data_IF_067463498628
#
_entry.id   IF_067463498628
#
_cell.length_a   1.000
_cell.length_b   1.000
_cell.length_c   1.000
_cell.angle_alpha   90.00
_cell.angle_beta   90.00
_cell.angle_gamma   90.00
#
_symmetry.space_group_name_H-M   'P 1'
#
loop_
_entity.id
_entity.type
_entity.pdbx_description
1 polymer ?
#
# COMPACT_ATOMS: atom_id res chain seq x y z
N UNK A 1 -24.64 -55.59 -23.31
CA UNK A 1 -24.48 -53.56 -23.47
C UNK A 1 -24.03 -52.64 -22.09
N UNK A 2 -23.00 -53.21 -21.39
CA UNK A 2 -22.52 -51.35 -20.43
C UNK A 2 -21.79 -50.82 -20.71
N UNK A 3 -21.25 -50.42 -21.54
CA UNK A 3 -20.42 -49.22 -22.42
C UNK A 3 -21.07 -47.48 -22.44
N UNK A 4 -21.57 -47.68 -21.66
CA UNK A 4 -22.01 -46.08 -21.94
C UNK A 4 -21.53 -45.30 -20.63
N UNK A 5 -21.54 -46.31 -19.38
CA UNK A 5 -21.34 -45.35 -18.31
C UNK A 5 -19.29 -45.29 -18.01
N UNK A 6 -18.35 -45.84 -19.02
CA UNK A 6 -16.99 -45.81 -18.83
C UNK A 6 -16.68 -44.59 -18.89
N UNK A 7 -17.00 -44.29 -20.26
CA UNK A 7 -16.56 -42.58 -21.36
C UNK A 7 -16.31 -41.37 -20.44
N UNK A 8 -17.30 -41.27 -19.57
CA UNK A 8 -17.09 -40.06 -18.40
C UNK A 8 -15.86 -40.41 -17.38
N UNK A 9 -15.76 -41.51 -17.45
CA UNK A 9 -14.56 -42.17 -15.93
C UNK A 9 -13.39 -42.09 -16.86
N UNK A 10 -13.50 -42.65 -17.84
CA UNK A 10 -11.83 -42.97 -18.99
C UNK A 10 -11.44 -41.31 -19.09
N UNK A 11 -12.36 -40.75 -19.64
CA UNK A 11 -11.51 -38.92 -19.82
C UNK A 11 -11.40 -38.37 -17.71
N UNK A 12 -11.89 -38.66 -17.08
CA UNK A 12 -11.64 -38.08 -15.31
C UNK A 12 -10.70 -38.93 -15.31
N UNK A 13 -10.18 -40.16 -15.84
CA UNK A 13 -8.75 -40.52 -15.51
C UNK A 13 -8.09 -40.50 -16.52
N UNK A 14 -7.87 -39.88 -17.49
CA UNK A 14 -7.21 -39.09 -18.57
C UNK A 14 -6.83 -38.10 -17.84
N UNK A 15 -7.28 -36.94 -17.21
CA UNK A 15 -7.32 -36.03 -16.78
C UNK A 15 -6.38 -35.56 -15.60
N UNK A 16 -6.66 -36.84 -14.82
CA UNK A 16 -6.75 -36.88 -13.85
C UNK A 16 -7.54 -36.50 -12.69
N UNK A 17 -8.32 -36.16 -12.87
CA UNK A 17 -9.55 -35.55 -11.71
C UNK A 17 -10.22 -36.73 -11.11
N UNK A 18 -9.84 -38.19 -11.37
CA UNK A 18 -10.37 -39.27 -10.84
C UNK A 18 -10.32 -39.73 -9.54
N UNK A 19 -11.05 -39.84 -8.54
CA UNK A 19 -10.44 -40.07 -6.93
C UNK A 19 -9.66 -41.17 -6.98
N UNK A 20 -8.60 -40.66 -5.89
CA UNK A 20 -7.39 -42.13 -5.56
C UNK A 20 -7.99 -43.18 -5.05
N UNK A 21 -8.91 -43.75 -4.66
CA UNK A 21 -9.60 -44.27 -4.41
C UNK A 21 -10.26 -45.41 -5.70
N UNK A 22 -10.71 -44.60 -6.59
CA UNK A 22 -11.14 -45.22 -8.13
C UNK A 22 -10.05 -45.40 -8.73
N UNK A 23 -8.68 -45.18 -8.92
CA UNK A 23 -8.14 -45.15 -10.31
C UNK A 23 -7.41 -46.70 -10.40
N UNK A 24 -7.15 -47.16 -9.14
CA UNK A 24 -6.79 -48.19 -9.40
C UNK A 24 -7.67 -49.21 -10.14
N UNK A 25 -9.11 -49.57 -9.96
CA UNK A 25 -9.89 -49.89 -10.59
C UNK A 25 -9.92 -49.71 -12.10
N UNK A 26 -10.04 -48.25 -12.19
CA UNK A 26 -9.78 -47.90 -13.51
C UNK A 26 -8.62 -48.48 -14.48
N UNK A 27 -7.48 -48.20 -13.96
CA UNK A 27 -6.29 -48.95 -14.51
C UNK A 27 -6.47 -50.39 -14.26
N UNK A 28 -6.81 -51.19 -13.60
CA UNK A 28 -7.54 -52.45 -13.86
C UNK A 28 -8.41 -52.93 -15.33
N UNK A 29 -9.20 -52.23 -15.05
CA UNK A 29 -10.09 -51.83 -16.20
C UNK A 29 -9.51 -52.02 -17.68
N UNK A 30 -9.25 -50.95 -18.02
CA UNK A 30 -7.93 -50.31 -18.89
C UNK A 30 -7.22 -51.27 -19.21
N UNK A 31 -6.81 -52.32 -18.52
CA UNK A 31 -5.52 -53.44 -18.85
C UNK A 31 -6.38 -54.45 -19.40
N UNK A 32 -7.53 -54.85 -18.59
CA UNK A 32 -8.92 -56.07 -19.24
C UNK A 32 -9.74 -55.88 -20.44
N UNK A 33 -10.01 -54.40 -20.57
CA UNK A 33 -10.60 -53.88 -21.80
C UNK A 33 -10.17 -53.41 -22.62
N UNK A 34 -10.32 -54.19 -24.14
CA UNK A 34 -9.71 -53.66 -25.40
C UNK A 34 -9.91 -52.41 -25.69
N UNK A 35 -11.29 -52.24 -25.60
CA UNK A 35 -12.07 -50.97 -26.21
C UNK A 35 -11.94 -50.12 -25.32
N UNK A 36 -11.76 -49.72 -24.43
CA UNK A 36 -10.85 -48.40 -22.92
C UNK A 36 -9.91 -48.49 -23.70
N UNK A 37 -8.57 -49.40 -24.11
CA UNK A 37 -7.71 -48.81 -24.42
C UNK A 37 -7.58 -48.10 -25.61
N UNK A 38 -8.27 -48.51 -26.64
CA UNK A 38 -8.02 -47.66 -27.92
C UNK A 38 -8.91 -46.42 -27.43
N UNK A 39 -9.61 -46.20 -27.20
CA UNK A 39 -10.26 -44.69 -26.81
C UNK A 39 -9.52 -44.19 -25.91
N UNK A 40 -8.89 -44.90 -24.81
CA UNK A 40 -7.73 -43.70 -24.14
C UNK A 40 -6.44 -43.56 -24.89
N UNK A 41 -6.21 -44.40 -26.32
CA UNK A 41 -5.30 -43.55 -26.86
C UNK A 41 -5.33 -42.69 -27.97
N UNK A 42 -6.74 -43.03 -28.30
CA UNK A 42 -7.51 -41.83 -28.61
C UNK A 42 -7.40 -40.68 -28.09
N UNK A 43 -7.65 -40.67 -26.95
CA UNK A 43 -7.42 -39.38 -26.24
C UNK A 43 -5.99 -38.82 -26.27
N UNK A 44 -5.27 -39.68 -25.83
CA UNK A 44 -3.84 -39.08 -25.74
C UNK A 44 -3.48 -38.97 -26.87
N UNK A 45 -3.66 -39.49 -28.11
CA UNK A 45 -3.12 -39.08 -29.36
C UNK A 45 -3.86 -37.87 -29.94
N UNK A 46 -4.99 -37.82 -29.64
CA UNK A 46 -5.32 -35.85 -29.88
C UNK A 46 -4.90 -34.77 -28.60
N UNK A 47 -4.49 -35.15 -27.84
CA UNK A 47 -3.51 -34.41 -26.75
C UNK A 47 -2.72 -34.22 -27.17
N UNK A 48 -1.89 -35.19 -27.90
CA UNK A 48 -0.62 -35.16 -28.35
C UNK A 48 -0.37 -33.88 -29.58
N UNK A 49 -1.60 -33.98 -29.98
CA UNK A 49 -1.76 -33.15 -31.34
C UNK A 49 -1.76 -31.70 -31.00
N UNK A 50 -2.80 -31.46 -29.93
CA UNK A 50 -3.18 -30.11 -29.56
C UNK A 50 -1.89 -29.34 -28.22
N UNK A 51 -1.20 -30.34 -27.63
CA UNK A 51 -0.49 -29.90 -26.54
C UNK A 51 0.95 -28.92 -27.79
N UNK A 52 0.64 -27.40 -27.24
CA UNK A 52 1.95 -27.08 -27.78
C UNK A 52 2.75 -27.22 -27.68
N UNK A 53 3.99 -27.30 -28.32
CA UNK A 53 5.39 -27.71 -28.46
C UNK A 53 6.34 -26.92 -27.89
N UNK A 54 5.59 -26.14 -26.92
CA UNK A 54 6.38 -24.95 -26.24
C UNK A 54 7.48 -25.00 -25.10
N UNK A 55 8.15 -25.07 -25.25
CA UNK A 55 9.18 -25.46 -23.93
C UNK A 55 8.54 -24.25 -22.49
N UNK A 56 8.90 -24.80 -21.46
CA UNK A 56 8.56 -24.16 -19.92
C UNK A 56 9.24 -23.07 -20.12
N UNK A 57 10.23 -22.36 -20.95
CA UNK A 57 11.75 -21.64 -21.10
C UNK A 57 10.28 -20.36 -21.66
N UNK A 58 10.06 -20.95 -22.86
CA UNK A 58 9.24 -19.75 -23.95
C UNK A 58 7.99 -19.81 -23.27
N UNK A 59 7.72 -20.07 -22.26
CA UNK A 59 6.39 -18.93 -21.41
C UNK A 59 6.54 -18.49 -20.08
N UNK A 60 7.84 -18.66 -19.27
CA UNK A 60 8.07 -18.06 -18.21
C UNK A 60 8.50 -16.95 -18.63
N UNK A 61 9.49 -16.59 -19.16
CA UNK A 61 10.02 -15.26 -18.69
C UNK A 61 9.05 -13.97 -19.77
N UNK A 62 8.78 -13.97 -20.60
CA UNK A 62 7.09 -13.25 -21.20
C UNK A 62 6.23 -13.15 -19.99
N UNK A 63 5.92 -14.30 -18.99
CA UNK A 63 4.54 -14.35 -18.28
C UNK A 63 5.42 -13.31 -16.50
N UNK A 64 6.26 -13.81 -16.44
CA UNK A 64 7.14 -13.04 -15.16
C UNK A 64 7.90 -11.42 -15.43
N UNK A 65 8.06 -11.27 -16.66
CA UNK A 65 7.97 -9.84 -16.79
C UNK A 65 6.97 -8.52 -16.84
N UNK A 66 5.79 -9.42 -17.34
CA UNK A 66 4.67 -8.83 -17.15
C UNK A 66 3.75 -8.96 -15.91
N UNK A 67 4.25 -9.80 -15.22
CA UNK A 67 3.86 -9.92 -13.76
C UNK A 67 4.20 -9.20 -13.01
N UNK A 68 5.89 -9.06 -13.62
CA UNK A 68 6.57 -7.33 -12.41
C UNK A 68 6.28 -6.29 -12.94
N UNK A 69 5.64 -6.39 -14.34
CA UNK A 69 5.13 -4.94 -14.19
C UNK A 69 4.09 -4.47 -13.96
N UNK A 70 2.97 -5.55 -13.83
CA UNK A 70 1.87 -5.12 -12.84
C UNK A 70 2.20 -5.19 -11.41
N UNK A 71 2.92 -5.85 -10.60
CA UNK A 71 3.46 -5.99 -9.74
C UNK A 71 3.99 -3.82 -8.91
N UNK A 72 5.02 -3.71 -10.16
CA UNK A 72 5.39 -2.47 -10.06
C UNK A 72 4.64 -1.24 -10.39
N UNK A 73 3.55 -1.60 -11.12
CA UNK A 73 2.33 -0.46 -11.35
C UNK A 73 1.63 -0.14 -9.92
N UNK A 74 1.61 -1.43 -9.12
CA UNK A 74 0.74 -1.50 -7.91
C UNK A 74 1.04 -0.13 -7.06
N UNK A 75 0.38 0.99 -6.65
CA UNK A 75 0.74 2.44 -6.00
C UNK A 75 0.80 1.55 -4.25
N UNK A 76 2.55 2.08 -3.28
CA UNK A 76 2.33 1.64 -2.10
C UNK A 76 1.07 1.61 -1.22
N UNK A 77 1.05 0.45 -0.77
CA UNK A 77 -0.11 0.58 0.13
C UNK A 77 -0.11 1.45 1.37
N UNK A 78 -1.36 2.13 1.71
CA UNK A 78 -1.03 2.67 2.40
C UNK A 78 -0.34 2.38 4.08
N UNK A 79 0.17 1.59 4.44
CA UNK A 79 0.81 0.80 5.46
C UNK A 79 2.26 1.90 5.67
N UNK A 80 2.53 1.86 4.16
CA UNK A 80 3.91 2.81 3.79
C UNK A 80 3.93 4.03 4.33
N UNK A 81 2.91 4.84 4.04
CA UNK A 81 2.59 6.01 4.83
C UNK A 81 2.86 6.35 6.56
N UNK A 82 2.22 5.41 7.00
CA UNK A 82 2.27 5.15 8.66
C UNK A 82 4.16 4.99 9.18
N UNK A 83 4.95 4.49 7.80
CA UNK A 83 5.75 3.83 8.37
C UNK A 83 7.20 5.11 8.52
N UNK A 84 6.42 6.64 7.91
CA UNK A 84 7.17 7.61 7.81
C UNK A 84 6.99 8.63 9.63
N UNK A 85 5.68 8.03 10.49
CA UNK A 85 4.96 8.98 11.30
C UNK A 85 6.22 8.90 12.32
N UNK A 86 7.17 8.23 12.55
CA UNK A 86 8.28 8.12 13.72
C UNK A 86 9.46 8.95 13.14
N UNK A 87 9.64 10.11 12.01
CA UNK A 87 10.66 10.48 11.28
C UNK A 87 10.13 12.13 12.17
N UNK A 88 8.97 12.18 12.20
CA UNK A 88 8.30 13.60 13.07
C UNK A 88 8.74 13.60 14.51
N UNK A 89 8.74 12.88 15.37
CA UNK A 89 9.03 13.00 17.01
C UNK A 89 10.90 13.36 16.93
N UNK A 90 11.76 12.43 15.72
CA UNK A 90 13.07 12.84 15.71
C UNK A 90 13.42 14.53 15.24
N UNK A 91 12.53 14.92 14.52
CA UNK A 91 12.63 16.31 14.33
C UNK A 91 12.48 17.21 14.83
N UNK A 92 11.14 17.12 15.49
CA UNK A 92 10.19 17.97 16.97
C UNK A 92 11.71 18.37 18.05
N UNK A 93 12.86 16.60 18.25
CA UNK A 93 13.48 16.73 19.57
C UNK A 93 14.84 17.35 19.01
N UNK A 94 15.20 17.35 17.64
CA UNK A 94 16.17 18.12 17.41
C UNK A 94 16.15 19.59 17.67
N UNK A 95 14.81 19.94 17.17
CA UNK A 95 14.60 21.60 17.50
C UNK A 95 14.58 22.08 18.50
N UNK A 96 14.00 21.14 19.55
CA UNK A 96 14.28 21.44 21.10
C UNK A 96 16.12 21.54 21.60
N UNK A 97 16.24 20.17 21.16
CA UNK A 97 18.11 21.10 21.53
C UNK A 97 18.86 21.88 20.78
N UNK A 98 18.58 22.23 19.61
CA UNK A 98 19.02 23.83 18.89
C UNK A 98 18.90 24.68 20.28
N UNK A 99 16.99 24.85 20.66
CA UNK A 99 16.79 25.99 21.22
C UNK A 99 17.66 25.89 22.45
N UNK A 100 17.82 25.09 22.67
CA UNK A 100 18.60 24.52 24.79
C UNK A 100 19.58 25.24 24.48
N UNK A 101 20.19 24.91 23.20
CA UNK A 101 21.86 25.42 23.34
C UNK A 101 21.22 26.95 22.93
N UNK A 102 20.95 27.53 22.14
CA UNK A 102 20.49 28.69 21.92
C UNK A 102 20.74 29.68 23.54
N UNK A 103 19.74 29.38 24.06
CA UNK A 103 19.31 29.37 24.99
C UNK A 103 20.59 29.69 26.37
N UNK A 104 21.32 28.53 26.49
CA UNK A 104 22.23 28.14 27.54
C UNK A 104 23.57 28.45 27.12
N UNK A 105 24.37 28.48 26.00
CA UNK A 105 25.12 29.06 25.56
C UNK A 105 25.35 30.96 25.01
N UNK A 106 24.19 31.50 25.89
CA UNK A 106 23.92 32.99 25.53
C UNK A 106 24.30 33.24 23.96
N UNK A 107 24.53 32.59 23.36
CA UNK A 107 24.56 33.51 21.73
C UNK A 107 23.79 33.94 21.40
N UNK A 108 22.70 34.77 22.36
CA UNK A 108 21.77 36.05 21.82
C UNK A 108 22.72 37.23 22.85
N UNK A 109 23.59 37.64 23.23
CA UNK A 109 23.51 38.63 23.53
C UNK A 109 23.32 40.15 23.34
N UNK A 110 23.08 40.36 21.82
CA UNK A 110 22.52 41.07 21.19
C UNK A 110 21.19 41.30 20.92
N UNK A 111 20.17 40.59 21.24
CA UNK A 111 18.82 41.00 20.94
C UNK A 111 18.12 41.23 22.34
N UNK A 112 18.83 40.51 23.54
CA UNK A 112 17.89 40.69 25.08
C UNK A 112 17.63 42.70 24.96
N UNK A 113 18.44 43.29 24.85
CA UNK A 113 18.63 44.60 24.81
C UNK A 113 17.68 45.33 24.50
N UNK A 114 17.56 45.00 22.78
CA UNK A 114 16.61 45.99 21.75
C UNK A 114 15.57 45.70 21.52
N UNK A 115 15.16 43.76 22.42
CA UNK A 115 13.75 43.61 22.60
C UNK A 115 13.15 43.85 23.85
N UNK A 116 13.97 43.81 24.91
CA UNK A 116 13.13 44.95 25.87
C UNK A 116 13.37 46.09 26.13
N UNK A 117 14.09 46.60 24.97
CA UNK A 117 13.61 48.46 24.58
C UNK A 117 12.40 48.66 23.57
N UNK A 118 12.36 48.01 22.60
CA UNK A 118 10.98 47.54 22.48
C UNK A 118 10.20 47.39 22.84
N UNK A 119 9.35 46.62 23.64
CA UNK A 119 8.81 46.05 24.63
C UNK A 119 8.59 47.00 25.77
N UNK A 120 9.20 47.66 26.14
CA UNK A 120 9.50 48.57 27.51
C UNK A 120 8.90 50.17 26.60
N UNK A 121 9.29 50.57 25.18
CA UNK A 121 8.70 51.58 24.25
C UNK A 121 7.08 51.22 23.78
N UNK A 122 6.87 50.06 23.70
CA UNK A 122 5.56 49.44 23.28
C UNK A 122 4.60 49.80 24.47
N UNK A 123 4.90 49.17 25.89
CA UNK A 123 4.19 49.39 26.73
C UNK A 123 4.52 50.50 27.64
N UNK A 124 4.92 51.63 27.21
CA UNK A 124 4.63 53.28 27.44
C UNK A 124 3.96 53.82 26.69
N UNK A 125 3.93 53.41 25.47
CA UNK A 125 3.05 53.92 24.18
C UNK A 125 1.53 53.47 24.71
N UNK A 126 1.09 51.87 25.33
CA UNK A 126 -0.35 51.69 25.36
C UNK A 126 -0.61 52.22 26.30
N UNK A 127 0.17 52.94 27.71
CA UNK A 127 -0.20 53.21 28.49
C UNK A 127 -0.23 54.65 28.67
N UNK A 128 -0.29 55.20 27.95
CA UNK A 128 -0.47 56.72 27.55
C UNK A 128 -1.79 56.62 26.81
N UNK A 129 -1.75 56.06 25.41
CA UNK A 129 -3.33 55.46 25.06
C UNK A 129 -4.06 55.06 25.93
N UNK A 130 -3.92 54.47 26.68
CA UNK A 130 -4.87 54.13 27.74
C UNK A 130 -5.32 55.07 28.91
N UNK A 131 -4.11 56.34 29.10
CA UNK A 131 -4.58 56.99 29.73
C UNK A 131 -5.32 58.09 28.58
N UNK A 132 -5.34 58.77 27.26
CA UNK A 132 -5.83 58.96 26.97
C UNK A 132 -7.43 58.84 25.85
N UNK A 133 -7.22 57.72 26.22
CA UNK A 133 -8.93 56.95 25.05
C UNK A 133 -9.39 56.45 26.50
N UNK A 134 -9.38 56.44 27.50
CA UNK A 134 -9.54 55.59 28.18
C UNK A 134 -9.56 54.03 28.11
N UNK A 135 -8.95 52.85 29.12
CA UNK A 135 -8.99 51.80 29.11
C UNK A 135 -10.41 50.56 28.57
N UNK A 136 -10.64 51.26 27.26
CA UNK A 136 -11.56 50.20 26.17
C UNK A 136 -10.82 49.19 26.43
N UNK A 137 -10.99 47.62 26.73
CA UNK A 137 -9.99 46.76 25.93
C UNK A 137 -10.72 46.25 24.52
N UNK A 138 -10.26 47.02 23.66
CA UNK A 138 -10.75 47.12 22.22
C UNK A 138 -10.54 45.72 21.66
N UNK A 139 -11.51 45.02 21.38
CA UNK A 139 -11.51 42.93 21.30
C UNK A 139 -11.40 42.79 20.29
N UNK A 140 -9.59 42.21 20.35
CA UNK A 140 -9.09 41.79 19.30
C UNK A 140 -10.10 40.58 18.70
N UNK A 141 -11.41 40.30 19.32
CA UNK A 141 -12.51 39.39 18.25
C UNK A 141 -13.54 39.90 17.21
N UNK A 142 -12.96 41.48 17.96
CA UNK A 142 -14.41 42.04 16.12
C UNK A 142 -13.48 42.86 15.16
N UNK A 143 -12.18 42.34 15.23
CA UNK A 143 -11.96 43.05 13.62
C UNK A 143 -11.39 41.99 12.83
N UNK A 144 -11.19 40.33 14.17
CA UNK A 144 -11.40 38.84 13.07
C UNK A 144 -12.83 38.78 12.33
N UNK A 145 -14.03 39.36 12.88
CA UNK A 145 -15.31 38.87 12.35
C UNK A 145 -15.09 39.83 11.50
N UNK A 146 -15.18 40.92 10.88
CA UNK A 146 -15.27 41.84 10.13
C UNK A 146 -14.52 41.54 8.88
N UNK A 147 -13.88 40.69 8.82
CA UNK A 147 -12.69 40.12 7.72
C UNK A 147 -12.96 38.61 7.70
N UNK A 148 -14.44 38.04 7.89
CA UNK A 148 -14.80 36.88 7.43
C UNK A 148 -16.11 36.86 6.79
N UNK A 149 -16.97 38.02 7.33
CA UNK A 149 -18.51 37.86 6.49
C UNK A 149 -18.53 39.07 5.33
N UNK A 150 -17.88 38.71 4.35
CA UNK A 150 -18.43 39.25 2.75
C UNK A 150 -18.70 38.50 1.85
N UNK A 151 -19.81 37.98 1.33
CA UNK A 151 -20.08 36.93 0.28
C UNK A 151 -21.92 37.66 0.89
#
# INVERSE_FOLDING_TARGET
MKQGHYCSQLEAFHDGELPQAERPAMAEHVKNCPACREELAGLRALEGILRPQLSQADIIEPVMSRVAELVSARPPSALTILAGWWKVPALALASCAVYALCVETGLLPGARSQLVSVLSAYNSSQKISAMLYGGQKAGDEQLLALLFEGD
#
